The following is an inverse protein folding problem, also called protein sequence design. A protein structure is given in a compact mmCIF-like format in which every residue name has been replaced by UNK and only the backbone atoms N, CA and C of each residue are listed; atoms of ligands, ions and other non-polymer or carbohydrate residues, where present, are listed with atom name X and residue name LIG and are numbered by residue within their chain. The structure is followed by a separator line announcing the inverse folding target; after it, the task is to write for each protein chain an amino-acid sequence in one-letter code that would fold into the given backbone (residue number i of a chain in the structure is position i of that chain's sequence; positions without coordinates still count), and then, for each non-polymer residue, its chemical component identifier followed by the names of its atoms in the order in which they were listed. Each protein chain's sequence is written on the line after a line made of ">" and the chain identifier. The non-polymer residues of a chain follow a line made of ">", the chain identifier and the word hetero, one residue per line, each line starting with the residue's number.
data_IF_912962408513
#
_entry.id   IF_912962408513
#
_cell.length_a   1.000
_cell.length_b   1.000
_cell.length_c   1.000
_cell.angle_alpha   90.00
_cell.angle_beta   90.00
_cell.angle_gamma   90.00
#
_symmetry.space_group_name_H-M   'P 1'
#
loop_
_entity.id
_entity.type
_entity.pdbx_description
1 polymer ?
#
# COMPACT_ATOMS: atom_id res chain seq x y z
N UNK A 1 7.05 2.83 17.60
CA UNK A 1 7.34 1.36 17.15
C UNK A 1 7.27 1.78 15.42
N UNK A 2 8.09 1.59 14.89
CA UNK A 2 8.27 1.98 12.97
C UNK A 2 8.20 0.91 12.70
N UNK A 3 7.21 1.27 11.67
CA UNK A 3 6.36 0.23 10.97
C UNK A 3 6.45 1.15 9.51
N UNK A 4 7.24 -0.36 8.61
CA UNK A 4 7.35 0.46 6.84
C UNK A 4 6.34 -0.67 6.39
N UNK A 5 5.74 -0.02 5.81
CA UNK A 5 4.73 -1.03 4.70
C UNK A 5 5.29 -0.93 3.53
N UNK A 6 5.82 -2.28 2.41
CA UNK A 6 6.51 -2.12 1.14
C UNK A 6 5.39 -2.26 0.04
N UNK A 7 4.68 -1.76 -0.60
CA UNK A 7 3.45 -2.49 -1.35
C UNK A 7 3.99 -2.16 -3.02
N UNK A 8 4.07 -3.12 -3.86
CA UNK A 8 3.82 -2.87 -5.53
C UNK A 8 2.31 -2.25 -5.27
N UNK A 9 2.18 -1.35 -6.58
CA UNK A 9 1.06 -0.70 -7.04
C UNK A 9 0.43 0.27 -6.12
N UNK A 10 -0.46 0.77 -6.43
CA UNK A 10 -1.25 1.93 -6.24
C UNK A 10 -2.75 1.56 -5.77
N UNK A 11 -3.11 1.53 -4.92
CA UNK A 11 -4.74 1.89 -3.94
C UNK A 11 -5.63 2.66 -4.91
N UNK A 12 -6.40 2.39 -6.42
CA UNK A 12 -7.29 3.06 -7.55
C UNK A 12 -7.99 3.39 -6.60
N UNK A 13 -9.04 2.55 -6.19
CA UNK A 13 -10.46 3.37 -5.34
C UNK A 13 -10.58 4.04 -4.33
N UNK A 14 -11.03 4.57 -4.44
CA UNK A 14 -11.51 5.95 -3.14
C UNK A 14 -11.71 5.74 -1.58
N UNK A 15 -12.73 4.76 -2.07
CA UNK A 15 -13.13 3.35 -0.86
C UNK A 15 -12.13 3.19 0.19
N UNK A 16 -11.35 2.44 -0.78
CA UNK A 16 -10.04 1.91 0.22
C UNK A 16 -8.84 2.89 0.54
N UNK A 17 -8.47 3.76 -0.15
CA UNK A 17 -7.83 4.96 0.40
C UNK A 17 -8.25 5.66 1.62
N UNK A 18 -9.55 6.25 1.33
CA UNK A 18 -9.98 6.69 2.95
C UNK A 18 -10.24 5.68 3.88
N UNK A 19 -10.38 4.44 3.88
CA UNK A 19 -10.40 3.25 4.66
C UNK A 19 -9.02 3.38 5.58
N UNK A 20 -8.07 3.66 4.44
CA UNK A 20 -6.60 2.98 4.79
C UNK A 20 -6.16 4.79 5.82
N UNK A 21 -6.58 5.76 5.18
CA UNK A 21 -6.19 7.34 6.20
C UNK A 21 -6.82 6.90 7.73
N UNK A 22 -7.83 6.46 7.61
CA UNK A 22 -9.15 6.75 8.91
C UNK A 22 -7.91 5.26 9.58
N UNK A 23 -7.63 4.21 9.20
CA UNK A 23 -6.75 3.60 10.55
C UNK A 23 -5.06 3.88 10.44
N UNK A 24 -4.63 4.54 9.40
CA UNK A 24 -3.41 5.25 9.89
C UNK A 24 -4.18 6.48 10.68
N UNK A 25 -4.74 7.03 10.82
CA UNK A 25 -5.29 8.31 11.63
C UNK A 25 -5.36 7.34 13.92
N UNK A 26 -5.93 6.43 13.36
CA UNK A 26 -6.01 5.75 14.39
C UNK A 26 -4.62 5.04 15.08
N UNK A 27 -3.98 4.82 14.16
CA UNK A 27 -2.70 3.97 14.88
C UNK A 27 -1.49 5.26 15.02
N UNK A 28 -1.18 6.43 14.51
CA UNK A 28 -0.59 6.99 14.45
C UNK A 28 0.20 7.65 16.44
N UNK A 29 -1.12 7.11 16.88
CA UNK A 29 -0.65 6.87 18.59
C UNK A 29 0.47 6.48 19.42
N UNK A 30 0.20 5.15 18.15
CA UNK A 30 1.22 4.05 18.80
C UNK A 30 2.50 3.71 18.14
N UNK A 31 2.08 3.98 16.82
CA UNK A 31 3.17 3.84 16.09
C UNK A 31 3.08 4.63 14.57
N UNK A 32 4.70 5.00 14.23
CA UNK A 32 5.28 5.29 13.11
C UNK A 32 5.01 4.78 11.92
N UNK A 33 3.90 4.99 11.17
CA UNK A 33 3.77 4.21 10.34
C UNK A 33 4.34 5.05 8.63
N UNK A 34 5.21 3.93 7.93
CA UNK A 34 6.00 4.94 6.55
C UNK A 34 4.80 3.60 5.66
N UNK A 35 4.51 4.11 4.27
CA UNK A 35 3.83 3.49 3.80
C UNK A 35 4.69 3.84 2.23
N UNK A 36 5.35 3.19 1.01
CA UNK A 36 6.33 3.11 -0.02
C UNK A 36 5.46 1.88 -1.00
N UNK A 37 5.20 2.74 -1.77
CA UNK A 37 4.49 2.20 -2.86
C UNK A 37 5.12 2.34 -4.05
N UNK A 38 5.47 1.10 -4.61
CA UNK A 38 6.46 1.04 -5.96
C UNK A 38 5.84 0.79 -6.90
N UNK A 39 6.30 1.12 -7.81
CA UNK A 39 5.27 0.78 -9.54
C UNK A 39 5.71 -0.91 -10.01
N UNK A 40 4.53 -1.08 -10.16
CA UNK A 40 4.13 -2.26 -10.72
C UNK A 40 4.80 -2.41 -12.00
N UNK A 41 5.31 -3.35 -12.20
CA UNK A 41 6.69 -4.06 -13.68
C UNK A 41 5.29 -4.11 -14.56
N UNK A 42 5.41 -3.65 -15.68
CA UNK A 42 4.20 -3.74 -16.70
C UNK A 42 4.65 -5.47 -17.10
N UNK A 43 3.49 -6.00 -16.73
CA UNK A 43 3.78 -7.68 -17.37
C UNK A 43 2.81 -7.85 -18.29
N UNK A 44 3.99 -8.06 -19.43
CA UNK A 44 3.20 -8.76 -20.95
C UNK A 44 2.13 -9.50 -20.89
N UNK A 45 1.32 -9.45 -21.41
CA UNK A 45 -0.41 -10.44 -21.16
C UNK A 45 0.04 -11.55 -21.35
N UNK A 46 1.01 -12.04 -21.41
CA UNK A 46 1.54 -13.92 -21.87
C UNK A 46 2.70 -13.54 -20.50
N UNK A 47 2.65 -13.15 -19.55
CA UNK A 47 3.93 -14.07 -18.52
C UNK A 47 3.22 -15.09 -18.01
N UNK A 48 3.65 -16.23 -18.10
CA UNK A 48 3.34 -17.78 -17.92
C UNK A 48 3.39 -17.92 -16.29
N UNK A 49 2.51 -18.82 -16.22
CA UNK A 49 2.47 -19.40 -14.18
C UNK A 49 3.66 -20.07 -14.39
N UNK A 50 5.35 -19.59 -13.60
CA UNK A 50 5.61 -20.53 -12.68
C UNK A 50 6.55 -19.64 -11.87
#
# INVERSE_FOLDING_TARGET
>A
MNITLVTVGKIKETYLRDALHEYKKRLTKYCHIKIIEVADEKVLENASEK
#
